data_IF_440284157143
#
_entry.id   IF_440284157143
#
_cell.length_a   1.000
_cell.length_b   1.000
_cell.length_c   1.000
_cell.angle_alpha   90.00
_cell.angle_beta   90.00
_cell.angle_gamma   90.00
#
_symmetry.space_group_name_H-M   'P 1'
#
loop_
_entity.id
_entity.type
_entity.pdbx_description
1 polymer ?
#
# COMPACT_ATOMS: atom_id res chain seq x y z
N UNK A 1 -57.11 -19.90 -75.31
CA UNK A 1 -56.48 -18.98 -75.75
C UNK A 1 -57.10 -17.91 -75.30
N UNK A 2 -56.45 -16.99 -74.85
CA UNK A 2 -56.66 -16.22 -73.35
C UNK A 2 -55.68 -17.04 -72.50
N UNK A 3 -54.75 -16.69 -72.06
CA UNK A 3 -53.43 -15.16 -71.18
C UNK A 3 -53.59 -15.19 -69.66
N UNK A 4 -52.68 -15.38 -69.08
CA UNK A 4 -51.84 -14.42 -68.51
C UNK A 4 -52.67 -14.18 -66.74
N UNK A 5 -51.82 -14.30 -65.87
CA UNK A 5 -50.63 -14.04 -65.11
C UNK A 5 -50.50 -14.13 -63.72
N UNK A 6 -48.85 -14.69 -63.10
CA UNK A 6 -48.70 -14.32 -62.24
C UNK A 6 -48.90 -14.45 -60.61
N UNK A 7 -48.53 -15.25 -59.24
CA UNK A 7 -46.86 -14.76 -59.47
C UNK A 7 -46.46 -15.60 -58.10
N UNK A 8 -45.25 -15.88 -57.71
CA UNK A 8 -44.91 -15.44 -56.62
C UNK A 8 -44.62 -17.14 -55.76
N UNK A 9 -43.37 -17.55 -55.35
CA UNK A 9 -41.90 -16.91 -55.07
C UNK A 9 -41.21 -18.66 -54.43
N UNK A 10 -39.97 -17.79 -54.70
CA UNK A 10 -38.85 -19.33 -54.42
C UNK A 10 -38.84 -20.26 -53.31
N UNK A 11 -38.27 -21.01 -53.46
CA UNK A 11 -37.72 -21.57 -52.11
C UNK A 11 -36.14 -22.86 -52.68
N UNK A 12 -35.55 -21.76 -52.64
CA UNK A 12 -33.66 -22.42 -52.97
C UNK A 12 -33.37 -23.87 -51.81
N UNK A 13 -32.65 -24.02 -52.59
CA UNK A 13 -32.13 -25.34 -51.59
C UNK A 13 -31.30 -24.83 -50.55
N UNK A 14 -31.58 -25.50 -49.46
CA UNK A 14 -30.42 -25.31 -48.20
C UNK A 14 -30.38 -26.92 -47.91
N UNK A 15 -29.49 -27.38 -47.33
CA UNK A 15 -28.52 -28.57 -46.54
C UNK A 15 -28.04 -27.46 -45.49
N UNK A 16 -28.03 -28.42 -44.31
CA UNK A 16 -27.13 -28.22 -43.26
C UNK A 16 -27.72 -26.64 -42.23
N UNK A 17 -27.78 -27.56 -41.06
CA UNK A 17 -27.83 -26.38 -39.99
C UNK A 17 -26.96 -27.88 -38.87
N UNK A 18 -25.81 -27.78 -39.03
CA UNK A 18 -24.72 -28.48 -37.90
C UNK A 18 -24.60 -27.30 -37.32
N UNK A 19 -25.79 -27.24 -36.09
CA UNK A 19 -25.03 -26.27 -34.92
C UNK A 19 -23.56 -26.63 -34.43
N UNK A 20 -22.69 -25.73 -35.15
CA UNK A 20 -21.37 -25.82 -34.73
C UNK A 20 -20.74 -25.47 -33.02
N UNK A 21 -21.07 -26.30 -32.48
CA UNK A 21 -20.59 -26.08 -30.93
C UNK A 21 -19.15 -25.94 -31.16
N UNK A 22 -18.79 -24.65 -30.58
CA UNK A 22 -17.11 -24.49 -30.34
C UNK A 22 -16.56 -25.33 -29.93
N UNK A 23 -15.26 -25.42 -30.30
CA UNK A 23 -14.40 -26.50 -30.06
C UNK A 23 -13.92 -26.65 -28.94
N UNK A 24 -14.12 -27.92 -28.10
CA UNK A 24 -13.96 -27.65 -26.52
C UNK A 24 -12.42 -27.21 -26.65
N UNK A 25 -11.80 -26.69 -27.65
CA UNK A 25 -10.30 -26.82 -27.33
C UNK A 25 -10.02 -24.84 -27.18
N UNK A 26 -10.94 -24.19 -27.89
CA UNK A 26 -10.64 -22.76 -27.27
C UNK A 26 -11.66 -22.68 -25.93
N UNK A 27 -12.74 -23.39 -25.17
CA UNK A 27 -12.29 -23.29 -23.95
C UNK A 27 -11.44 -23.43 -22.68
N UNK A 28 -11.07 -24.67 -23.31
CA UNK A 28 -9.43 -25.03 -22.73
C UNK A 28 -8.13 -23.89 -22.51
N UNK A 29 -8.05 -23.34 -23.83
CA UNK A 29 -6.93 -21.97 -24.31
C UNK A 29 -7.10 -21.20 -23.56
N UNK A 30 -8.61 -20.67 -23.39
CA UNK A 30 -9.60 -19.45 -22.54
C UNK A 30 -9.26 -19.45 -21.49
N UNK A 31 -9.34 -20.43 -20.67
CA UNK A 31 -9.03 -20.95 -19.02
C UNK A 31 -7.48 -21.26 -18.84
N UNK A 32 -6.87 -21.93 -19.63
CA UNK A 32 -5.49 -21.46 -19.68
C UNK A 32 -4.83 -20.35 -19.91
N UNK A 33 -5.03 -19.37 -20.54
CA UNK A 33 -4.72 -18.17 -20.58
C UNK A 33 -5.17 -17.01 -19.55
N UNK A 34 -6.06 -17.15 -19.14
CA UNK A 34 -6.51 -16.95 -17.86
C UNK A 34 -5.94 -17.06 -16.43
N UNK A 35 -5.42 -18.28 -16.82
CA UNK A 35 -4.46 -18.79 -15.65
C UNK A 35 -3.47 -18.17 -15.54
N UNK A 36 -2.67 -18.18 -17.08
CA UNK A 36 -1.47 -17.38 -16.87
C UNK A 36 -1.39 -16.02 -16.91
N UNK A 37 -2.17 -15.50 -17.03
CA UNK A 37 -2.46 -14.19 -16.56
C UNK A 37 -2.83 -13.39 -15.41
N UNK A 38 -3.45 -14.86 -14.92
CA UNK A 38 -3.51 -14.48 -13.40
C UNK A 38 -2.51 -14.69 -12.42
N UNK A 39 -1.52 -15.75 -13.38
CA UNK A 39 0.15 -16.27 -12.55
C UNK A 39 0.66 -14.81 -12.85
N UNK A 40 0.88 -14.44 -14.29
CA UNK A 40 1.54 -12.92 -14.51
C UNK A 40 1.29 -12.01 -13.41
N UNK A 41 0.14 -11.65 -13.27
CA UNK A 41 -0.47 -10.51 -12.32
C UNK A 41 0.42 -10.82 -11.11
N UNK A 42 0.22 -12.42 -10.25
CA UNK A 42 0.55 -12.93 -8.62
C UNK A 42 2.43 -12.61 -8.76
N UNK A 43 2.90 -12.65 -10.13
CA UNK A 43 4.55 -12.88 -10.50
C UNK A 43 4.85 -11.21 -10.23
N UNK A 44 4.44 -10.51 -11.19
CA UNK A 44 4.45 -8.79 -11.55
C UNK A 44 4.24 -8.74 -10.90
N UNK A 45 2.93 -8.70 -9.76
CA UNK A 45 3.09 -8.10 -8.27
C UNK A 45 3.77 -8.48 -7.60
N UNK A 46 4.62 -9.48 -7.57
CA UNK A 46 5.96 -10.00 -6.32
C UNK A 46 7.15 -9.65 -7.45
N UNK A 47 7.13 -9.08 -8.60
CA UNK A 47 8.46 -8.84 -9.15
C UNK A 47 8.87 -7.10 -8.55
N UNK A 48 7.55 -6.56 -8.27
CA UNK A 48 7.75 -5.03 -8.23
C UNK A 48 7.58 -4.91 -6.34
N UNK A 49 7.26 -5.69 -6.01
CA UNK A 49 7.83 -6.08 -4.47
C UNK A 49 9.19 -6.44 -4.25
N UNK A 50 9.57 -7.39 -4.82
CA UNK A 50 11.09 -8.05 -4.84
C UNK A 50 12.32 -7.08 -5.33
N UNK A 51 11.83 -6.60 -5.85
CA UNK A 51 13.10 -4.69 -6.42
C UNK A 51 13.30 -4.15 -5.42
N UNK A 52 12.87 -3.84 -4.26
CA UNK A 52 12.90 -3.32 -2.96
C UNK A 52 13.59 -4.04 -2.48
N UNK A 53 13.33 -5.30 -2.12
CA UNK A 53 14.69 -6.06 -1.23
C UNK A 53 16.08 -6.02 -1.38
N UNK A 54 16.48 -5.15 -2.32
CA UNK A 54 18.10 -4.97 -2.43
C UNK A 54 18.54 -3.66 -2.37
N UNK A 55 18.01 -2.70 -0.99
CA UNK A 55 19.28 -1.88 -0.34
C UNK A 55 18.97 -2.25 0.95
N UNK A 56 20.07 -3.14 1.16
CA UNK A 56 20.65 -3.44 3.09
C UNK A 56 21.09 -2.34 3.54
N UNK A 57 20.60 -0.98 3.21
CA UNK A 57 21.28 0.36 3.83
C UNK A 57 20.42 1.05 4.45
N UNK A 58 20.60 1.22 5.81
CA UNK A 58 19.74 1.91 6.57
C UNK A 58 19.63 3.11 6.08
N UNK A 59 18.15 3.29 6.06
CA UNK A 59 17.63 4.60 5.16
C UNK A 59 18.34 5.67 5.73
N UNK A 60 19.66 6.43 4.66
CA UNK A 60 20.84 8.02 5.30
C UNK A 60 19.45 8.67 5.51
N UNK A 61 20.05 9.47 6.58
CA UNK A 61 19.09 10.23 7.07
C UNK A 61 17.92 11.62 5.93
N UNK A 62 18.68 11.75 4.89
CA UNK A 62 18.06 12.19 3.96
C UNK A 62 16.98 11.38 3.53
N UNK A 63 16.83 10.58 3.14
CA UNK A 63 15.68 9.49 2.78
C UNK A 63 14.56 9.75 4.04
N UNK A 64 15.04 9.38 5.26
CA UNK A 64 13.82 9.53 6.57
C UNK A 64 13.10 10.58 6.47
N UNK A 65 14.44 12.42 6.55
CA UNK A 65 14.03 13.63 6.15
C UNK A 65 12.58 13.76 4.98
N UNK A 66 13.06 13.18 3.99
CA UNK A 66 11.74 13.16 2.93
C UNK A 66 10.89 12.84 2.77
N UNK A 67 10.87 11.60 3.05
CA UNK A 67 9.75 10.35 3.30
C UNK A 67 8.81 11.54 4.42
N UNK A 68 9.28 11.99 5.64
CA UNK A 68 8.35 12.55 6.46
C UNK A 68 7.95 13.97 6.32
N UNK A 69 8.59 14.87 5.27
CA UNK A 69 8.39 15.75 4.43
C UNK A 69 7.14 15.37 3.83
N UNK A 70 6.98 14.54 2.76
CA UNK A 70 5.87 13.70 1.74
C UNK A 70 5.13 13.47 2.27
N UNK A 71 5.03 12.87 3.56
CA UNK A 71 4.14 12.48 4.57
C UNK A 71 2.89 13.78 5.38
N UNK A 72 4.27 14.73 5.83
CA UNK A 72 3.46 15.74 5.71
C UNK A 72 2.80 16.44 5.04
N UNK A 73 3.08 16.91 3.47
CA UNK A 73 2.81 17.10 2.76
C UNK A 73 1.54 16.66 2.42
N UNK A 74 1.38 15.25 2.16
CA UNK A 74 0.37 14.39 1.76
C UNK A 74 -0.83 15.19 2.90
N UNK A 75 -0.51 14.84 4.02
CA UNK A 75 -1.50 14.96 5.29
C UNK A 75 -2.11 16.80 5.20
N UNK A 76 -1.37 17.51 5.00
CA UNK A 76 -2.10 18.58 4.30
C UNK A 76 -2.62 18.69 3.46
N UNK A 77 -2.62 18.23 2.11
CA UNK A 77 -2.94 17.73 1.06
C UNK A 77 -4.19 17.69 1.16
N UNK A 78 -4.46 16.02 1.60
CA UNK A 78 -6.22 15.16 2.17
C UNK A 78 -6.75 16.14 3.07
N UNK A 79 -6.10 16.94 4.32
CA UNK A 79 -7.57 18.15 5.05
C UNK A 79 -7.58 19.35 4.14
N UNK A 80 -6.23 19.81 2.86
CA UNK A 80 -7.26 20.54 2.26
C UNK A 80 -8.28 20.53 1.19
N UNK A 81 -8.61 19.49 0.74
CA UNK A 81 -9.46 18.69 -0.16
C UNK A 81 -10.50 17.89 0.87
N UNK A 82 -10.63 18.09 2.01
CA UNK A 82 -11.74 17.49 2.18
C UNK A 82 -11.53 16.07 2.83
N UNK A 83 -10.65 14.98 2.49
CA UNK A 83 -10.70 13.52 2.37
C UNK A 83 -10.98 12.39 3.36
N UNK A 84 -10.71 13.68 5.05
CA UNK A 84 -11.11 12.62 5.94
C UNK A 84 -12.52 12.56 5.95
N UNK A 85 -13.28 12.83 5.89
CA UNK A 85 -14.59 12.11 5.59
C UNK A 85 -14.48 10.51 4.77
N UNK A 86 -14.25 11.15 3.89
CA UNK A 86 -14.44 9.85 2.67
C UNK A 86 -13.30 8.50 3.49
N UNK A 87 -12.25 9.01 4.16
CA UNK A 87 -11.60 7.67 5.17
C UNK A 87 -12.87 7.84 6.15
N UNK A 88 -13.18 8.14 6.80
CA UNK A 88 -14.30 7.59 8.06
C UNK A 88 -15.21 6.70 7.29
N UNK A 89 -15.81 7.27 5.83
CA UNK A 89 -16.97 6.50 5.76
C UNK A 89 -16.51 5.20 5.09
N UNK A 90 -15.05 4.75 4.60
CA UNK A 90 -14.13 3.49 4.72
C UNK A 90 -13.66 2.76 5.87
N UNK A 91 -14.55 3.28 6.75
CA UNK A 91 -13.87 2.95 8.15
C UNK A 91 -12.52 3.06 8.72
N UNK A 92 -11.67 4.01 7.91
CA UNK A 92 -10.45 4.33 7.91
C UNK A 92 -9.84 5.45 9.09
N UNK A 93 -9.47 5.68 9.80
CA UNK A 93 -8.75 6.58 10.83
C UNK A 93 -8.73 7.54 9.84
N UNK A 94 -8.42 8.75 10.76
CA UNK A 94 -8.87 10.07 9.68
C UNK A 94 -6.95 10.46 10.48
N UNK A 95 -6.80 11.27 8.89
CA UNK A 95 -5.15 12.05 8.97
C UNK A 95 -4.94 12.74 9.51
N UNK A 96 -4.23 12.73 10.91
CA UNK A 96 -3.87 13.90 11.85
C UNK A 96 -2.54 14.58 11.34
N UNK A 97 -2.67 15.73 10.90
CA UNK A 97 -1.17 16.82 10.70
C UNK A 97 -0.41 16.66 12.08
N UNK A 98 0.92 16.79 11.94
CA UNK A 98 1.77 16.51 13.24
C UNK A 98 1.86 17.57 13.68
N UNK A 99 2.65 18.36 14.80
CA UNK A 99 2.54 19.77 15.54
C UNK A 99 3.53 19.10 16.60
N UNK A 100 4.76 20.82 16.43
CA UNK A 100 5.80 20.51 17.18
C UNK A 100 5.64 20.32 18.91
N UNK A 101 4.59 21.25 19.36
CA UNK A 101 4.36 21.42 20.94
C UNK A 101 3.54 19.42 21.32
N UNK A 102 3.11 18.82 20.32
CA UNK A 102 2.69 17.13 20.95
C UNK A 102 3.59 16.70 20.55
N UNK A 103 4.73 15.85 21.99
CA UNK A 103 5.57 15.36 21.71
C UNK A 103 5.23 14.02 20.82
N UNK A 104 4.23 13.52 20.74
CA UNK A 104 4.01 11.97 19.91
C UNK A 104 3.09 12.33 18.41
N UNK A 105 3.02 13.37 18.10
CA UNK A 105 2.24 13.96 17.54
C UNK A 105 2.69 13.13 15.90
N UNK A 106 4.06 13.55 15.89
CA UNK A 106 4.76 12.69 14.48
C UNK A 106 4.65 11.55 15.02
N UNK A 107 4.73 10.70 15.36
CA UNK A 107 4.53 9.11 15.47
C UNK A 107 3.44 9.08 15.39
N UNK A 108 2.12 9.21 15.74
CA UNK A 108 0.80 9.33 15.17
C UNK A 108 0.06 9.91 14.30
N UNK A 109 1.01 10.83 13.35
CA UNK A 109 0.66 11.35 12.08
C UNK A 109 1.61 10.15 11.01
N UNK A 110 2.65 9.02 11.29
CA UNK A 110 3.20 8.39 10.47
C UNK A 110 2.13 6.98 10.77
N UNK A 111 1.70 6.55 11.88
CA UNK A 111 1.00 5.29 12.29
C UNK A 111 -0.47 5.43 11.49
N UNK A 112 -0.62 7.12 11.48
CA UNK A 112 -2.20 6.80 10.98
C UNK A 112 -2.35 6.80 9.19
N UNK A 113 -1.75 7.68 8.63
CA UNK A 113 -1.25 7.13 7.41
C UNK A 113 -0.59 5.88 6.91
N UNK A 114 0.26 5.04 7.70
CA UNK A 114 0.06 4.10 7.13
C UNK A 114 -1.20 3.03 7.56
N UNK A 115 -1.59 3.20 8.49
CA UNK A 115 -3.44 2.52 8.69
C UNK A 115 -4.11 2.88 7.41
N UNK A 116 -4.35 4.21 7.15
CA UNK A 116 -5.00 4.45 6.07
C UNK A 116 -4.46 4.31 4.96
N UNK A 117 -3.14 4.25 4.18
CA UNK A 117 -2.97 4.08 2.91
C UNK A 117 -3.15 3.37 2.15
N UNK A 118 -3.97 2.26 2.36
CA UNK A 118 -4.80 1.40 1.25
C UNK A 118 -6.49 2.09 1.07
N UNK A 119 -6.96 2.36 2.26
CA UNK A 119 -8.02 3.39 2.03
C UNK A 119 -8.04 5.03 1.21
N UNK A 120 -6.90 4.87 1.34
CA UNK A 120 -6.70 6.47 0.65
C UNK A 120 -6.09 6.50 -0.42
N UNK A 121 -5.66 4.89 -1.19
CA UNK A 121 -5.28 4.59 -2.35
C UNK A 121 -6.45 4.51 -3.11
N UNK A 122 -7.20 3.93 -2.65
CA UNK A 122 -8.67 3.52 -3.36
C UNK A 122 -9.46 4.99 -3.78
N UNK A 123 -9.69 5.63 -2.90
CA UNK A 123 -10.40 7.25 -2.75
C UNK A 123 -9.45 7.50 -3.70
N UNK A 124 -8.17 7.46 -4.08
CA UNK A 124 -7.46 8.41 -4.76
C UNK A 124 -7.81 7.69 -6.34
N UNK A 125 -8.07 6.74 -6.57
CA UNK A 125 -8.51 6.18 -7.24
C UNK A 125 -9.77 6.86 -8.25
N UNK A 126 -10.81 6.66 -7.20
CA UNK A 126 -12.43 6.66 -6.75
C UNK A 126 -12.92 7.56 -7.59
N UNK A 127 -11.52 9.20 -7.19
CA UNK A 127 -11.92 10.60 -7.15
C UNK A 127 -11.12 11.08 -8.34
N UNK A 128 -10.21 10.18 -9.27
CA UNK A 128 -9.05 10.60 -10.14
C UNK A 128 -8.33 11.40 -9.79
N UNK A 129 -7.49 11.24 -8.32
CA UNK A 129 -6.57 12.34 -7.83
C UNK A 129 -5.29 11.85 -8.51
N UNK A 130 -4.41 12.65 -7.68
CA UNK A 130 -2.90 12.60 -8.61
C UNK A 130 -2.27 11.80 -7.38
N UNK A 131 -2.05 10.65 -7.94
CA UNK A 131 -1.54 9.58 -7.55
C UNK A 131 -0.29 9.33 -6.90
N UNK A 132 1.05 10.13 -7.53
CA UNK A 132 2.21 10.34 -7.49
C UNK A 132 2.40 10.80 -6.02
N UNK A 133 1.27 11.59 -5.63
CA UNK A 133 1.85 11.61 -4.03
C UNK A 133 1.72 10.98 -3.01
N UNK A 134 0.61 9.84 -3.45
CA UNK A 134 0.62 8.47 -3.19
C UNK A 134 2.31 7.96 -2.89
N UNK A 135 2.43 7.42 -4.02
CA UNK A 135 3.79 6.90 -5.10
C UNK A 135 5.62 7.23 -4.27
N UNK A 136 5.12 8.16 -4.11
CA UNK A 136 6.51 8.53 -3.46
C UNK A 136 6.93 8.58 -2.15
N UNK A 137 6.01 7.78 -1.00
CA UNK A 137 5.67 7.58 0.11
C UNK A 137 6.00 6.16 0.09
N UNK A 138 7.19 5.84 0.39
CA UNK A 138 7.88 4.64 0.55
C UNK A 138 7.37 3.87 1.47
N UNK A 139 6.52 3.10 2.01
CA UNK A 139 5.88 1.91 2.79
C UNK A 139 6.63 1.43 3.74
N UNK A 140 7.49 0.50 3.21
CA UNK A 140 8.08 -0.22 3.71
C UNK A 140 9.46 0.81 5.14
N UNK A 141 9.86 1.72 4.34
CA UNK A 141 10.49 2.76 4.81
C UNK A 141 9.45 3.05 6.12
N UNK A 142 8.48 3.75 5.99
CA UNK A 142 7.20 3.89 7.01
C UNK A 142 7.23 3.05 7.78
N UNK A 143 7.30 1.78 7.53
CA UNK A 143 6.99 0.79 8.67
C UNK A 143 8.10 0.95 9.51
N UNK A 144 8.83 0.48 9.20
CA UNK A 144 10.63 0.89 9.64
C UNK A 144 10.97 1.89 10.65
N UNK A 145 10.56 3.18 10.11
CA UNK A 145 10.52 4.49 11.17
C UNK A 145 8.99 4.44 12.43
N UNK A 146 8.33 3.49 11.83
CA UNK A 146 7.21 3.67 12.92
C UNK A 146 8.04 2.79 14.24
N UNK A 147 8.19 1.37 14.18
CA UNK A 147 8.95 0.15 14.47
C UNK A 147 10.21 0.97 15.38
N UNK A 148 10.92 1.44 14.58
CA UNK A 148 12.15 2.16 14.89
C UNK A 148 11.54 2.98 16.39
N UNK A 149 10.31 3.88 16.15
CA UNK A 149 9.84 5.26 17.38
C UNK A 149 8.86 4.30 18.03
N UNK A 150 8.73 2.96 18.05
CA UNK A 150 7.96 2.43 19.00
C UNK A 150 8.08 2.03 20.60
N UNK A 151 10.00 2.49 20.81
CA UNK A 151 10.12 2.37 22.02
C UNK A 151 10.29 3.76 22.88
N UNK A 152 10.74 4.67 22.27
CA UNK A 152 10.41 6.20 22.58
C UNK A 152 8.77 6.48 22.32
N UNK A 153 8.11 5.88 21.82
CA UNK A 153 6.36 6.42 21.70
C UNK A 153 5.95 5.64 23.36
N UNK A 154 6.35 4.36 23.47
CA UNK A 154 5.80 3.62 24.84
C UNK A 154 6.02 4.40 26.08
N UNK A 155 7.65 5.04 25.93
CA UNK A 155 8.32 5.42 27.30
C UNK A 155 7.26 6.93 27.44
N UNK A 156 7.60 7.92 26.42
CA UNK A 156 6.46 9.32 26.21
C UNK A 156 5.31 9.18 27.20
N UNK A 157 4.70 8.26 26.64
CA UNK A 157 3.32 7.76 27.11
C UNK A 157 2.93 8.03 28.73
N UNK A 158 4.14 6.92 29.36
CA UNK A 158 4.20 6.42 30.71
C UNK A 158 4.76 7.77 31.86
N UNK A 159 6.03 8.78 30.80
CA UNK A 159 5.93 9.98 31.03
C UNK A 159 5.36 10.85 31.32
N UNK A 160 4.35 10.77 30.70
CA UNK A 160 2.93 11.43 30.36
C UNK A 160 1.89 11.41 30.97
N UNK A 161 1.48 10.14 31.63
CA UNK A 161 0.63 10.13 32.32
C UNK A 161 0.55 10.65 33.47
N UNK A 162 -0.47 11.40 33.85
CA UNK A 162 -0.56 12.77 35.42
C UNK A 162 -1.18 11.26 36.05
N UNK A 163 -2.01 10.69 36.00
CA UNK A 163 -2.54 9.48 36.87
C UNK A 163 -1.60 8.62 37.83
N UNK A 164 -0.82 8.39 37.73
CA UNK A 164 0.70 7.86 38.49
C UNK A 164 1.91 8.62 38.16
N UNK A 165 2.72 8.48 39.30
CA UNK A 165 4.01 9.22 39.40
C UNK A 165 4.79 8.67 38.77
N UNK A 166 5.27 9.04 37.64
CA UNK A 166 6.20 8.77 36.40
C UNK A 166 7.66 9.02 36.46
N UNK A 167 8.17 9.11 37.66
CA UNK A 167 9.71 9.52 38.08
C UNK A 167 10.36 8.23 37.83
N UNK A 168 9.28 7.06 38.79
CA UNK A 168 10.60 6.24 38.17
C UNK A 168 10.48 5.11 37.11
N UNK A 169 9.75 5.59 35.92
CA UNK A 169 9.90 5.14 34.77
C UNK A 169 11.71 5.79 34.05
N UNK A 170 11.77 6.68 34.52
CA UNK A 170 12.68 7.94 33.52
C UNK A 170 14.23 7.19 33.66
N UNK A 171 14.83 6.38 34.72
CA UNK A 171 16.10 4.83 34.84
C UNK A 171 15.42 4.09 33.69
N UNK A 172 14.76 2.81 34.00
CA UNK A 172 14.27 2.10 33.05
C UNK A 172 13.79 2.49 31.46
N UNK A 173 13.47 3.48 31.48
CA UNK A 173 12.85 4.22 29.85
C UNK A 173 14.50 4.66 29.26
N UNK A 174 15.52 5.26 29.94
CA UNK A 174 16.71 5.36 28.95
C UNK A 174 17.10 4.28 28.75
N UNK A 175 17.51 2.69 29.84
CA UNK A 175 17.98 1.65 29.36
C UNK A 175 17.31 1.29 28.62
N UNK A 176 15.91 1.06 28.09
CA UNK A 176 14.97 0.67 26.79
C UNK A 176 15.39 1.65 25.61
N UNK A 177 15.25 2.54 26.19
CA UNK A 177 16.30 3.26 24.23
C UNK A 177 17.33 2.77 24.09
N UNK A 178 18.03 2.87 25.41
CA UNK A 178 19.67 2.38 24.56
C UNK A 178 19.66 0.96 23.88
N UNK A 179 18.74 0.18 24.67
CA UNK A 179 18.66 -0.91 24.63
C UNK A 179 18.22 -1.61 23.17
N UNK A 180 17.36 -0.43 22.73
CA UNK A 180 16.86 -0.48 21.37
C UNK A 180 17.30 0.11 20.50
N UNK A 181 18.43 0.87 20.62
CA UNK A 181 19.64 1.49 19.88
C UNK A 181 20.51 0.24 19.24
N UNK A 182 21.32 -0.44 20.63
CA UNK A 182 21.69 -1.61 20.30
C UNK A 182 21.59 -2.59 19.46
N UNK A 183 19.86 -2.94 19.89
CA UNK A 183 19.42 -4.12 18.73
C UNK A 183 19.96 -3.70 17.67
N UNK A 184 19.51 -2.63 17.38
CA UNK A 184 19.44 -2.30 15.59
C UNK A 184 20.67 -1.64 15.31
N UNK A 185 21.66 -1.98 16.26
CA UNK A 185 22.94 -1.43 15.15
C UNK A 185 23.40 -3.11 15.23
N UNK A 186 23.19 -4.15 16.05
CA UNK A 186 23.69 -5.35 15.99
C UNK A 186 23.34 -6.04 14.82
N UNK A 187 21.55 -5.79 14.51
CA UNK A 187 21.51 -6.14 13.64
C UNK A 187 21.71 -5.90 11.90
N UNK A 188 21.82 -4.77 11.69
CA UNK A 188 22.53 -3.98 10.52
C UNK A 188 24.17 -4.56 10.59
N UNK A 189 24.50 -4.91 11.63
CA UNK A 189 26.26 -5.02 11.32
C UNK A 189 26.16 -7.09 10.96
N UNK A 190 25.17 -7.86 11.21
CA UNK A 190 25.05 -8.88 11.02
C UNK A 190 24.97 -9.32 9.60
N UNK A 191 23.59 -8.07 8.87
CA UNK A 191 23.43 -8.06 7.51
C UNK A 191 24.45 -7.70 6.49
N UNK A 192 25.02 -7.00 7.21
CA UNK A 192 26.65 -6.76 6.08
C UNK A 192 27.74 -7.59 6.14
N UNK A 193 27.73 -8.18 7.02
CA UNK A 193 28.89 -9.58 6.98
C UNK A 193 28.10 -10.51 6.09
N UNK A 194 26.99 -10.77 6.28
CA UNK A 194 26.31 -12.25 4.83
C UNK A 194 26.11 -11.75 3.90
N UNK A 195 26.38 -10.21 3.79
CA UNK A 195 26.47 -9.89 2.27
C UNK A 195 27.68 -9.80 1.76
N UNK A 196 28.89 -9.75 2.56
CA UNK A 196 30.48 -9.75 1.82
C UNK A 196 30.89 -11.49 1.44
N UNK A 197 30.02 -12.35 2.09
CA UNK A 197 30.46 -13.98 1.80
C UNK A 197 29.80 -14.16 0.65
N UNK A 198 29.54 -13.53 -0.67
CA UNK A 198 28.86 -13.90 -1.90
C UNK A 198 29.61 -13.25 -2.50
#
# INVERSE_FOLDING_TARGET
MSDSEQSGEDNDDNPMDLQQRPPTNQRRQHHQQKTINATLYIVSGKVNHLTILKSEIPPGPKRVITLIVSVKQLVKYVKLINLNQALEDKKSPRLVQSTVVRWLSMSNCLEALLRSYLPLNEIFDERQLDKKRLENINIFLLEKIIEFLKPWKHISKRLQTTNIPSIHVVIPGIESVKASLEWMSNDTKLSNERGNNY
#
